data_IF_503822783722
#
_entry.id   IF_503822783722
#
_cell.length_a   1.000
_cell.length_b   1.000
_cell.length_c   1.000
_cell.angle_alpha   90.00
_cell.angle_beta   90.00
_cell.angle_gamma   90.00
#
_symmetry.space_group_name_H-M   'P 1'
#
loop_
_entity.id
_entity.type
_entity.pdbx_description
1 polymer ?
#
# COMPACT_ATOMS: atom_id res chain seq x y z
N UNK A 1 9.13 -6.95 17.23
CA UNK A 1 8.93 -7.15 18.26
C UNK A 1 9.42 -5.37 18.62
N UNK A 2 10.33 -4.91 18.04
CA UNK A 2 10.64 -3.45 18.48
C UNK A 2 9.44 -2.37 18.23
N UNK A 3 8.78 -2.39 17.13
CA UNK A 3 7.80 -1.68 16.79
C UNK A 3 6.73 -1.79 17.80
N UNK A 4 5.89 -3.01 17.98
CA UNK A 4 4.97 -3.11 19.22
C UNK A 4 5.42 -2.55 20.06
N UNK A 5 6.71 -2.36 20.98
CA UNK A 5 6.63 -1.68 22.03
C UNK A 5 6.95 -0.21 21.98
N UNK A 6 6.46 0.39 21.05
CA UNK A 6 6.37 2.07 20.96
C UNK A 6 5.62 2.13 21.17
N UNK A 7 4.04 1.43 21.15
CA UNK A 7 3.19 2.10 20.78
C UNK A 7 2.59 1.66 19.65
N UNK A 8 1.42 2.31 19.40
CA UNK A 8 0.79 2.84 18.15
C UNK A 8 1.53 2.88 17.05
N UNK A 9 2.08 2.15 15.76
CA UNK A 9 2.77 2.61 14.49
C UNK A 9 1.78 2.60 13.58
N UNK A 10 2.60 2.72 12.54
CA UNK A 10 2.07 2.71 10.91
C UNK A 10 3.40 2.67 10.10
N UNK A 11 3.08 1.70 9.18
CA UNK A 11 4.30 1.77 8.09
C UNK A 11 3.70 1.28 6.95
N UNK A 12 4.50 2.41 6.11
CA UNK A 12 4.11 2.41 4.44
C UNK A 12 5.07 2.01 3.76
N UNK A 13 4.94 1.51 2.90
CA UNK A 13 6.08 0.77 1.69
C UNK A 13 5.64 0.97 0.28
N UNK A 14 6.02 1.79 -0.33
CA UNK A 14 5.90 2.33 -1.69
C UNK A 14 6.91 2.45 -2.93
N UNK A 15 7.26 1.76 -3.43
CA UNK A 15 7.86 2.21 -4.98
C UNK A 15 7.49 3.24 -5.62
N UNK A 16 8.31 4.47 -5.83
CA UNK A 16 8.09 5.60 -6.87
C UNK A 16 6.92 4.98 -8.43
N UNK A 17 7.48 4.22 -9.07
CA UNK A 17 7.70 3.83 -10.31
C UNK A 17 7.77 2.82 -10.73
N UNK A 18 7.15 1.43 -11.66
CA UNK A 18 8.11 0.80 -12.13
C UNK A 18 8.99 0.95 -13.32
N UNK A 19 10.22 -0.03 -13.51
CA UNK A 19 11.05 0.27 -14.33
C UNK A 19 11.31 -1.36 -15.05
N UNK A 20 10.17 -2.19 -15.30
CA UNK A 20 10.43 -3.36 -16.02
C UNK A 20 12.13 -3.89 -17.38
N UNK A 21 12.64 -5.10 -16.56
CA UNK A 21 14.10 -5.17 -17.00
C UNK A 21 13.88 -5.26 -18.93
N UNK A 22 12.67 -5.90 -19.29
CA UNK A 22 12.52 -5.93 -20.41
C UNK A 22 12.11 -4.62 -21.16
N UNK A 23 11.56 -3.30 -20.64
CA UNK A 23 11.37 -2.22 -20.99
C UNK A 23 12.84 -1.47 -20.86
N UNK A 24 13.56 -1.32 -19.74
CA UNK A 24 14.46 -0.52 -19.45
C UNK A 24 14.08 0.91 -19.30
N UNK A 25 13.04 1.19 -19.28
CA UNK A 25 12.41 2.57 -19.24
C UNK A 25 11.24 2.55 -17.83
N UNK A 26 10.64 3.48 -17.44
CA UNK A 26 9.90 3.96 -16.83
C UNK A 26 8.60 3.13 -17.20
N UNK A 27 7.55 2.69 -16.66
CA UNK A 27 6.27 2.46 -16.84
C UNK A 27 5.33 3.10 -16.36
N UNK A 28 3.62 3.73 -16.83
CA UNK A 28 2.96 3.71 -16.47
C UNK A 28 2.02 2.76 -15.32
N UNK A 29 2.49 2.19 -15.51
CA UNK A 29 1.82 0.24 -14.67
C UNK A 29 1.85 1.08 -13.02
N UNK A 30 0.70 0.50 -12.44
CA UNK A 30 0.86 1.25 -10.59
C UNK A 30 1.75 0.60 -10.38
N UNK A 31 2.76 0.67 -9.08
CA UNK A 31 3.44 -0.26 -8.72
C UNK A 31 2.50 -0.53 -7.33
N UNK A 32 3.13 -2.21 -6.83
CA UNK A 32 2.77 -2.55 -5.50
C UNK A 32 2.92 -1.67 -4.29
N UNK A 33 1.99 -1.47 -2.75
CA UNK A 33 2.19 -0.65 -1.76
C UNK A 33 1.91 -2.09 -0.81
N UNK A 34 2.14 -1.32 0.28
CA UNK A 34 2.73 -2.22 1.14
C UNK A 34 1.96 -0.92 2.32
N UNK A 35 1.04 -1.46 3.39
CA UNK A 35 0.44 -0.54 4.35
C UNK A 35 0.59 -2.07 5.50
N UNK A 36 0.88 -1.19 7.08
CA UNK A 36 0.40 -2.33 8.25
C UNK A 36 0.65 -1.36 9.62
N UNK A 37 0.17 -1.67 10.76
CA UNK A 37 -0.11 -0.91 11.72
C UNK A 37 -1.44 -0.62 12.09
N UNK A 38 -1.62 0.60 13.37
CA UNK A 38 -2.58 0.82 13.83
C UNK A 38 -3.87 0.93 12.95
N UNK A 39 -4.99 0.44 12.87
CA UNK A 39 -5.64 1.32 11.93
C UNK A 39 -5.86 0.61 10.44
N UNK A 40 -4.65 -0.26 10.31
CA UNK A 40 -4.90 -1.06 8.92
C UNK A 40 -6.04 -2.00 8.68
N UNK A 41 -6.54 -2.07 7.91
CA UNK A 41 -7.32 -3.64 7.67
C UNK A 41 -6.28 -4.38 6.85
N UNK A 42 -6.69 -5.79 7.57
CA UNK A 42 -5.40 -6.66 6.39
C UNK A 42 -6.21 -7.06 4.72
N UNK A 43 -5.37 -6.88 4.11
CA UNK A 43 -6.53 -7.12 2.56
C UNK A 43 -6.17 -8.90 2.51
N UNK A 44 -5.65 -9.66 3.25
CA UNK A 44 -5.35 -10.94 3.26
C UNK A 44 -4.24 -11.30 2.37
N UNK A 45 -3.19 -10.48 1.61
CA UNK A 45 -2.11 -11.04 0.77
C UNK A 45 -1.21 -11.16 1.07
N UNK A 46 -0.40 -12.43 0.86
CA UNK A 46 0.66 -12.61 1.28
C UNK A 46 1.93 -12.25 1.48
N UNK A 47 2.29 -10.99 0.61
CA UNK A 47 3.54 -10.58 0.61
C UNK A 47 3.20 -9.57 -0.65
N UNK A 48 4.60 -8.81 -0.76
CA UNK A 48 4.40 -7.57 -1.26
C UNK A 48 4.76 -7.57 -2.81
N UNK A 49 3.97 -8.08 -3.46
CA UNK A 49 4.72 -8.41 -5.30
C UNK A 49 3.37 -8.29 -5.73
N UNK A 50 3.11 -8.45 -7.55
CA UNK A 50 2.44 -7.29 -8.04
C UNK A 50 0.83 -8.47 -8.90
N UNK A 51 0.92 -9.68 -8.07
CA UNK A 51 0.08 -10.60 -8.09
C UNK A 51 -0.86 -10.22 -7.06
N UNK A 52 -0.16 -10.62 -5.94
CA UNK A 52 -0.77 -10.15 -4.55
C UNK A 52 -1.63 -8.93 -4.47
N UNK A 53 -1.04 -8.03 -5.01
CA UNK A 53 -1.76 -6.29 -5.03
C UNK A 53 -2.58 -6.63 -5.63
N UNK A 54 -2.28 -7.24 -7.05
CA UNK A 54 -3.55 -7.12 -8.08
C UNK A 54 -4.80 -7.96 -7.25
N UNK A 55 -4.94 -9.06 -6.58
CA UNK A 55 -5.48 -10.10 -5.99
C UNK A 55 -6.00 -9.08 -4.88
N UNK A 56 -5.53 -8.49 -4.12
CA UNK A 56 -5.89 -7.82 -2.85
C UNK A 56 -7.29 -6.60 -3.28
N UNK A 57 -7.53 -6.65 -4.53
CA UNK A 57 -8.50 -5.04 -4.72
C UNK A 57 -8.43 -4.11 -4.28
N UNK A 58 -7.14 -3.49 -3.46
CA UNK A 58 -7.41 -2.63 -2.65
C UNK A 58 -6.72 -1.77 -4.18
N UNK A 59 -6.73 -0.06 -4.49
CA UNK A 59 -6.26 0.84 -5.41
C UNK A 59 -6.88 1.76 -5.15
N UNK A 60 -5.49 2.59 -5.25
CA UNK A 60 -5.44 4.31 -4.97
C UNK A 60 -5.14 4.53 -6.62
N UNK A 61 -6.24 5.62 -6.75
CA UNK A 61 -6.39 5.89 -8.45
C UNK A 61 -5.16 6.64 -8.73
N UNK A 62 -4.94 7.73 -7.92
CA UNK A 62 -3.80 8.72 -7.73
C UNK A 62 -2.66 8.94 -6.25
N UNK A 63 -1.67 8.47 -6.84
CA UNK A 63 -0.64 8.26 -6.29
C UNK A 63 -0.37 9.06 -5.04
N UNK A 64 -0.57 10.75 -5.29
CA UNK A 64 -0.49 11.66 -4.17
C UNK A 64 -1.45 11.84 -2.89
N UNK A 65 -2.44 10.59 -3.29
CA UNK A 65 -3.88 10.56 -2.46
C UNK A 65 -3.10 9.66 -0.86
N UNK A 66 -2.22 9.06 -1.90
CA UNK A 66 -1.94 7.76 -0.36
C UNK A 66 -1.07 8.19 0.89
N UNK A 67 -0.34 8.80 0.85
CA UNK A 67 0.32 9.65 2.17
C UNK A 67 -0.81 10.06 2.68
N UNK A 68 -1.47 11.17 2.06
CA UNK A 68 -2.66 11.98 3.15
C UNK A 68 -3.90 11.31 4.03
N UNK A 69 -4.37 10.01 2.64
CA UNK A 69 -4.94 9.30 3.55
C UNK A 69 -4.19 8.30 4.61
N UNK A 70 -3.41 7.71 4.38
CA UNK A 70 -2.22 6.75 5.42
C UNK A 70 -1.81 7.70 6.45
N UNK A 71 -1.63 8.59 6.42
CA UNK A 71 -1.41 9.55 7.75
C UNK A 71 -2.69 9.96 8.65
N UNK A 72 -3.72 10.76 7.52
CA UNK A 72 -4.58 10.93 7.83
C UNK A 72 -6.24 10.58 8.74
N UNK A 73 -6.33 9.38 7.64
CA UNK A 73 -7.43 8.17 8.09
C UNK A 73 -7.39 7.38 9.41
N UNK A 74 -8.65 7.37 10.89
CA UNK A 74 -8.27 6.53 11.45
C UNK A 74 -8.70 4.83 11.09
N UNK A 75 -8.68 4.95 10.24
CA UNK A 75 -9.09 3.52 9.46
C UNK A 75 -8.50 3.51 7.88
N UNK A 76 -7.30 2.66 7.42
CA UNK A 76 -7.70 2.56 5.82
C UNK A 76 -7.40 0.59 5.63
N UNK A 77 -8.27 0.56 4.34
CA UNK A 77 -7.76 -0.78 3.67
C UNK A 77 -9.07 -1.18 2.23
N UNK A 78 -8.96 -1.90 1.99
CA UNK A 78 -9.99 -2.10 1.44
C UNK A 78 -11.25 -1.53 0.97
N UNK A 79 -11.78 -2.28 2.14
CA UNK A 79 -12.66 -1.44 2.55
C UNK A 79 -13.36 -0.11 2.87
N UNK A 80 -12.56 0.67 2.57
CA UNK A 80 -12.60 1.74 3.23
C UNK A 80 -12.94 2.94 2.50
N UNK A 81 -12.45 2.42 0.93
CA UNK A 81 -12.57 3.34 -0.42
C UNK A 81 -13.85 3.18 -1.08
N UNK A 82 -14.92 2.39 -0.56
CA UNK A 82 -16.60 2.08 -1.27
C UNK A 82 -17.53 3.49 -1.27
N UNK A 83 -16.85 4.79 -1.67
CA UNK A 83 -17.25 5.61 -1.11
C UNK A 83 -17.62 6.33 -2.75
#
# INVERSE_FOLDING_TARGET
EYLRSQGDWRVLVAPDHPTPVARRTHTADPPPFLVAGAGIEASGAEGLHERAARASGWHVRRGHELLPAWITSERLGPSAGKG
#
